data_IF_709270772710
#
_entry.id   IF_709270772710
#
_cell.length_a   1.000
_cell.length_b   1.000
_cell.length_c   1.000
_cell.angle_alpha   90.00
_cell.angle_beta   90.00
_cell.angle_gamma   90.00
#
_symmetry.space_group_name_H-M   'P 1'
#
loop_
_entity.id
_entity.type
_entity.pdbx_description
1 polymer ?
#
# COMPACT_ATOMS: atom_id res chain seq x y z
N UNK A 1 -4.89 39.93 12.80
CA UNK A 1 -4.96 38.95 11.40
C UNK A 1 -3.75 38.15 11.63
N UNK A 2 -2.92 37.24 12.30
CA UNK A 2 -2.31 36.62 12.80
C UNK A 2 -2.14 35.47 11.48
N UNK A 3 -0.53 35.41 10.93
CA UNK A 3 -0.27 34.56 9.91
C UNK A 3 0.07 33.07 11.05
N UNK A 4 -0.49 31.84 10.45
CA UNK A 4 -0.20 30.56 10.93
C UNK A 4 1.08 30.46 10.19
N UNK A 5 2.08 30.70 11.23
CA UNK A 5 3.64 30.05 10.67
C UNK A 5 3.75 28.51 11.48
N UNK A 6 3.10 27.45 10.28
CA UNK A 6 3.64 26.11 10.30
C UNK A 6 4.92 25.84 10.29
N UNK A 7 5.54 25.01 11.88
CA UNK A 7 6.63 24.58 11.88
C UNK A 7 7.64 24.67 10.61
N UNK A 8 8.49 25.20 10.21
CA UNK A 8 9.20 24.92 9.83
C UNK A 8 10.54 24.37 10.42
N UNK A 9 10.79 23.10 10.05
CA UNK A 9 11.52 21.94 10.22
C UNK A 9 12.87 22.21 9.39
N UNK A 10 13.88 22.14 9.86
CA UNK A 10 15.22 22.42 9.34
C UNK A 10 14.97 22.55 7.73
N UNK A 11 15.76 23.62 6.65
CA UNK A 11 14.87 23.82 5.66
C UNK A 11 16.00 22.07 4.58
N UNK A 12 15.08 21.80 4.29
CA UNK A 12 15.23 20.81 2.66
C UNK A 12 15.05 22.12 1.94
N UNK A 13 16.24 22.58 1.16
CA UNK A 13 16.03 23.68 0.10
C UNK A 13 14.94 23.23 -0.95
N UNK A 14 13.76 23.57 -1.06
CA UNK A 14 12.83 23.37 -2.40
C UNK A 14 13.61 24.28 -3.48
N UNK A 15 14.01 23.62 -4.34
CA UNK A 15 14.44 24.72 -5.73
C UNK A 15 13.24 24.44 -6.03
N UNK A 16 12.28 25.65 -5.98
CA UNK A 16 10.98 25.93 -6.45
C UNK A 16 10.93 25.69 -7.87
N UNK A 17 10.69 24.36 -8.48
CA UNK A 17 9.81 24.56 -9.80
C UNK A 17 9.01 25.72 -10.07
N UNK A 18 9.80 26.56 -10.61
CA UNK A 18 8.79 27.65 -11.34
C UNK A 18 8.33 27.05 -12.78
N UNK A 19 7.10 26.71 -12.21
CA UNK A 19 6.03 26.28 -13.23
C UNK A 19 4.62 26.19 -13.20
N UNK A 20 4.06 28.05 -12.76
CA UNK A 20 3.02 28.42 -13.21
C UNK A 20 2.94 29.62 -13.73
N UNK A 21 2.63 29.93 -15.07
CA UNK A 21 1.81 30.59 -15.61
C UNK A 21 2.13 30.48 -17.48
N UNK A 22 1.02 30.15 -17.96
CA UNK A 22 0.57 30.18 -19.57
C UNK A 22 0.99 28.95 -20.49
N UNK A 23 0.08 28.23 -20.56
CA UNK A 23 -0.21 28.08 -22.14
C UNK A 23 0.54 27.52 -22.73
N UNK A 24 1.61 26.43 -22.36
CA UNK A 24 1.79 25.71 -23.64
C UNK A 24 2.01 24.26 -23.23
N UNK A 25 2.02 23.18 -23.32
CA UNK A 25 2.29 21.77 -22.95
C UNK A 25 3.48 21.58 -23.20
N UNK A 26 4.38 21.81 -21.85
CA UNK A 26 5.82 21.83 -22.15
C UNK A 26 5.94 20.08 -21.46
N UNK A 27 6.72 19.10 -22.23
CA UNK A 27 6.90 17.76 -21.14
C UNK A 27 7.38 18.08 -19.90
N UNK A 28 6.97 17.35 -19.31
CA UNK A 28 7.87 17.39 -17.88
C UNK A 28 9.22 16.98 -17.65
N UNK A 29 10.47 17.45 -17.19
CA UNK A 29 11.74 16.82 -17.32
C UNK A 29 11.64 15.82 -15.93
N UNK A 30 12.13 14.64 -16.86
CA UNK A 30 11.53 13.38 -16.45
C UNK A 30 13.54 12.83 -15.92
N UNK A 31 14.44 13.67 -15.54
CA UNK A 31 15.67 13.23 -15.32
C UNK A 31 15.96 13.52 -14.13
N UNK A 32 15.21 12.70 -12.78
CA UNK A 32 15.76 13.32 -11.18
C UNK A 32 15.66 11.64 -10.57
N UNK A 33 16.63 11.13 -10.74
CA UNK A 33 16.95 9.61 -9.82
C UNK A 33 16.96 10.21 -8.78
N UNK A 34 16.59 10.90 -7.69
CA UNK A 34 16.61 11.21 -5.97
C UNK A 34 15.27 10.51 -5.80
N UNK A 35 15.26 9.58 -5.17
CA UNK A 35 14.02 8.32 -4.22
C UNK A 35 13.50 9.06 -3.69
N UNK A 36 13.11 10.47 -3.02
CA UNK A 36 12.33 11.18 -2.18
C UNK A 36 12.05 12.10 -2.15
N UNK A 37 11.93 12.91 -3.40
CA UNK A 37 11.57 14.18 -3.54
C UNK A 37 9.68 14.32 -2.88
N UNK A 38 9.56 14.54 -1.93
CA UNK A 38 7.84 15.17 -2.03
C UNK A 38 7.43 15.97 -3.02
N UNK A 39 6.14 15.38 -3.24
CA UNK A 39 5.24 15.99 -4.54
C UNK A 39 4.33 16.83 -3.97
N UNK A 40 4.15 17.76 -4.51
CA UNK A 40 2.59 19.19 -3.82
C UNK A 40 2.44 19.14 -5.02
N UNK A 41 0.88 18.59 -5.03
CA UNK A 41 -0.36 18.89 -6.27
C UNK A 41 -1.45 19.59 -5.82
N UNK A 42 -1.63 20.86 -6.44
CA UNK A 42 -2.97 21.42 -6.58
C UNK A 42 -4.01 21.07 -7.44
N UNK A 43 -5.01 20.61 -6.75
CA UNK A 43 -6.16 19.86 -7.15
C UNK A 43 -7.74 20.87 -7.27
N UNK A 44 -8.72 20.46 -7.96
CA UNK A 44 -9.73 20.70 -7.75
C UNK A 44 -10.87 20.06 -6.73
N UNK A 45 -11.41 21.84 -5.47
CA UNK A 45 -11.58 20.24 -4.22
C UNK A 45 -13.34 19.12 -4.92
N UNK A 46 -13.77 19.60 -6.46
CA UNK A 46 -14.76 18.37 -6.61
C UNK A 46 -13.88 17.17 -7.08
N UNK A 47 -12.60 16.74 -7.15
CA UNK A 47 -12.30 15.49 -7.73
C UNK A 47 -12.30 14.70 -6.30
N UNK A 48 -12.34 15.65 -4.50
CA UNK A 48 -12.40 14.60 -3.72
C UNK A 48 -14.43 14.25 -3.12
N UNK A 49 -13.97 13.40 -2.77
CA UNK A 49 -15.49 12.66 -2.28
C UNK A 49 -15.25 12.19 -0.43
N UNK A 50 -16.31 12.23 0.56
CA UNK A 50 -16.07 11.14 1.58
C UNK A 50 -16.70 10.10 1.37
N UNK A 51 -16.24 9.00 1.83
CA UNK A 51 -16.93 7.77 1.82
C UNK A 51 -17.61 7.56 3.25
N UNK A 52 -19.04 7.30 2.63
CA UNK A 52 -19.26 6.48 4.21
C UNK A 52 -18.37 5.49 4.63
N UNK A 53 -18.13 5.37 5.94
CA UNK A 53 -17.40 4.58 6.58
C UNK A 53 -17.28 2.87 6.28
N UNK A 54 -16.34 2.88 5.95
CA UNK A 54 -16.01 1.31 5.13
C UNK A 54 -14.81 0.91 6.20
N UNK A 55 -14.65 -0.32 6.26
CA UNK A 55 -13.99 -0.96 7.63
C UNK A 55 -12.35 -0.86 7.45
N UNK A 56 -11.95 0.25 6.59
CA UNK A 56 -10.24 0.22 6.02
C UNK A 56 -9.83 1.75 6.65
N UNK A 57 -9.43 1.24 8.16
CA UNK A 57 -8.59 2.38 8.84
C UNK A 57 -7.53 3.35 7.99
N UNK A 58 -7.63 4.73 7.74
CA UNK A 58 -6.06 5.14 6.81
C UNK A 58 -6.37 4.97 5.39
N UNK A 59 -7.00 4.37 4.93
CA UNK A 59 -6.71 4.19 3.10
C UNK A 59 -7.95 4.96 2.77
N UNK A 60 -8.04 5.13 1.27
CA UNK A 60 -8.85 5.73 0.50
C UNK A 60 -8.58 5.19 -0.86
N UNK A 61 -8.77 5.64 -1.92
CA UNK A 61 -8.68 5.54 -2.88
C UNK A 61 -8.08 6.58 -4.04
N UNK A 62 -7.45 6.13 -4.86
CA UNK A 62 -7.65 7.25 -6.38
C UNK A 62 -7.66 6.82 -7.31
N UNK A 63 -8.37 7.32 -8.49
CA UNK A 63 -8.51 6.53 -9.72
C UNK A 63 -7.07 6.07 -10.52
N UNK A 64 -7.55 5.41 -11.49
CA UNK A 64 -5.67 5.18 -11.67
C UNK A 64 -5.63 6.14 -12.95
N UNK A 65 -6.37 6.53 -13.24
CA UNK A 65 -5.91 7.39 -15.01
C UNK A 65 -5.17 8.85 -13.84
N UNK A 66 -6.29 9.79 -13.04
CA UNK A 66 -5.54 9.91 -12.34
C UNK A 66 -4.45 10.32 -11.33
N UNK A 67 -4.13 8.91 -11.16
CA UNK A 67 -3.17 8.69 -10.14
C UNK A 67 -1.72 8.42 -11.32
N UNK A 68 -2.21 8.46 -12.72
CA UNK A 68 -1.19 8.15 -13.93
C UNK A 68 -0.85 9.43 -14.52
N UNK A 69 -1.54 10.52 -14.05
CA UNK A 69 -1.53 11.87 -14.62
C UNK A 69 -0.46 12.53 -13.76
N UNK A 70 -1.26 12.61 -12.40
CA UNK A 70 -0.05 12.88 -11.49
C UNK A 70 1.17 12.25 -11.55
N UNK A 71 1.45 11.79 -12.16
CA UNK A 71 2.99 11.56 -12.28
C UNK A 71 3.31 11.49 -13.78
N UNK A 72 2.94 11.52 -14.84
CA UNK A 72 3.26 12.11 -16.39
C UNK A 72 3.10 11.26 -17.02
N UNK A 73 1.82 10.21 -17.06
CA UNK A 73 1.37 9.28 -17.70
C UNK A 73 2.39 8.13 -18.39
N UNK A 74 3.65 8.10 -17.49
CA UNK A 74 4.92 7.04 -17.79
C UNK A 74 4.76 6.13 -17.07
N UNK A 75 5.08 4.67 -18.03
CA UNK A 75 5.07 3.03 -17.38
C UNK A 75 5.89 3.18 -15.79
N UNK A 76 6.30 4.45 -15.11
CA UNK A 76 6.58 4.95 -13.83
C UNK A 76 5.64 4.83 -13.18
N UNK A 77 3.96 5.45 -13.38
CA UNK A 77 2.76 5.77 -12.90
C UNK A 77 2.17 4.93 -12.97
N UNK A 78 2.46 4.21 -14.27
CA UNK A 78 1.40 3.23 -14.44
C UNK A 78 2.02 1.82 -13.43
N UNK A 79 2.85 1.80 -12.66
CA UNK A 79 3.27 0.79 -12.12
C UNK A 79 2.69 1.26 -10.68
N UNK A 80 2.57 2.07 -10.26
CA UNK A 80 1.65 2.96 -9.22
C UNK A 80 0.74 1.77 -8.51
N UNK A 81 1.17 1.42 -7.20
CA UNK A 81 -0.24 0.77 -6.79
C UNK A 81 -0.95 1.72 -5.62
N UNK A 82 -0.11 2.79 -5.22
CA UNK A 82 -0.78 3.25 -4.04
C UNK A 82 0.44 4.98 -3.88
N UNK A 83 -0.19 5.77 -3.24
CA UNK A 83 0.89 6.96 -2.59
C UNK A 83 -0.21 6.77 -1.36
N UNK A 84 0.99 7.41 -0.56
CA UNK A 84 1.23 7.67 1.02
C UNK A 84 0.60 9.82 1.00
N UNK A 85 -0.13 9.87 1.35
CA UNK A 85 -0.31 11.38 1.44
C UNK A 85 -0.89 12.41 2.66
N UNK A 86 -0.79 13.64 2.44
CA UNK A 86 -1.72 14.50 3.39
C UNK A 86 -1.64 15.61 2.54
N UNK A 87 -3.44 15.51 2.73
CA UNK A 87 -4.40 16.85 2.03
C UNK A 87 -5.32 17.77 3.30
N UNK A 88 -4.72 18.49 2.18
CA UNK A 88 -5.81 19.69 2.77
C UNK A 88 -6.50 20.12 1.87
N UNK A 89 -8.36 19.89 1.87
CA UNK A 89 -9.13 20.13 1.37
C UNK A 89 -9.86 21.28 2.36
N UNK A 90 -10.19 22.35 1.69
CA UNK A 90 -11.05 23.13 2.54
C UNK A 90 -12.50 23.01 2.86
N UNK A 91 -13.19 22.43 2.22
CA UNK A 91 -14.69 22.14 2.35
C UNK A 91 -14.71 20.81 3.08
N UNK A 92 -13.85 19.79 3.16
CA UNK A 92 -13.81 18.67 3.76
C UNK A 92 -12.67 18.28 5.17
N UNK A 93 -11.64 18.80 4.85
CA UNK A 93 -10.78 18.53 6.40
C UNK A 93 -9.49 18.82 6.10
N UNK A 94 -8.57 18.05 6.62
CA UNK A 94 -7.37 17.80 6.95
C UNK A 94 -6.90 16.25 6.82
N UNK A 95 -6.57 15.76 5.76
CA UNK A 95 -6.33 14.37 6.13
C UNK A 95 -5.42 13.64 5.57
N UNK A 96 -4.76 12.72 6.34
CA UNK A 96 -3.27 11.79 6.17
C UNK A 96 -3.93 10.31 6.21
N UNK A 97 -3.45 9.77 5.20
CA UNK A 97 -3.05 7.88 4.70
C UNK A 97 -2.67 7.60 3.91
N UNK A 98 -3.06 6.65 3.10
CA UNK A 98 -2.76 5.89 1.78
C UNK A 98 -4.09 6.29 0.85
N UNK A 99 -3.78 6.66 -0.77
CA UNK A 99 -4.52 6.18 -1.57
C UNK A 99 -4.24 4.94 -2.33
N UNK A 100 -5.01 4.04 -2.46
CA UNK A 100 -4.94 2.75 -3.02
C UNK A 100 -5.46 3.31 -4.35
N UNK A 101 -4.58 2.77 -5.24
CA UNK A 101 -5.30 3.02 -6.64
C UNK A 101 -6.56 1.92 -6.96
N UNK A 102 -7.26 2.32 -7.73
CA UNK A 102 -8.58 1.95 -8.02
C UNK A 102 -8.84 1.90 -9.52
N UNK A 103 -9.35 0.93 -10.49
CA UNK A 103 -10.13 0.85 -11.75
C UNK A 103 -10.50 1.83 -11.36
N UNK A 104 -10.69 2.87 -13.03
CA UNK A 104 -11.12 3.66 -13.61
C UNK A 104 -12.45 3.00 -14.07
N UNK A 105 -14.01 3.76 -13.65
CA UNK A 105 -15.34 3.71 -13.83
C UNK A 105 -15.79 2.57 -12.47
N UNK A 106 -15.33 1.93 -11.98
CA UNK A 106 -15.26 1.13 -10.39
C UNK A 106 -15.66 1.84 -9.29
N UNK A 107 -15.47 3.06 -9.20
CA UNK A 107 -15.33 4.45 -8.21
C UNK A 107 -17.36 4.61 -7.79
N UNK A 108 -18.01 4.31 -8.68
CA UNK A 108 -19.30 4.95 -8.36
C UNK A 108 -19.80 6.46 -8.65
N UNK A 109 -18.44 7.21 -8.56
CA UNK A 109 -18.44 8.25 -8.40
C UNK A 109 -18.04 9.23 -9.32
N UNK A 110 -18.38 10.36 -9.37
CA UNK A 110 -17.62 11.58 -10.05
C UNK A 110 -16.25 11.65 -9.68
N UNK A 111 -15.84 11.35 -8.25
CA UNK A 111 -14.74 12.13 -7.72
C UNK A 111 -13.40 11.23 -8.37
N UNK A 112 -12.40 11.61 -8.63
CA UNK A 112 -11.61 11.24 -8.47
C UNK A 112 -10.65 10.56 -7.19
N UNK A 113 -10.69 11.18 -6.17
CA UNK A 113 -10.04 10.92 -5.17
C UNK A 113 -11.09 10.52 -3.88
N UNK A 114 -11.27 9.59 -3.40
CA UNK A 114 -12.45 8.86 -2.51
C UNK A 114 -11.74 9.10 -0.98
N UNK A 115 -12.03 9.58 -0.28
CA UNK A 115 -11.37 9.43 0.77
C UNK A 115 -12.46 8.97 2.10
N UNK A 116 -11.66 8.04 3.27
CA UNK A 116 -12.33 7.57 4.48
C UNK A 116 -12.14 8.34 5.63
N UNK A 117 -13.74 8.40 6.38
CA UNK A 117 -13.25 9.49 7.44
C UNK A 117 -12.32 9.14 8.38
N UNK A 118 -11.43 7.83 8.46
CA UNK A 118 -11.03 7.47 9.38
C UNK A 118 -9.26 8.28 9.25
N UNK A 119 -9.17 9.20 7.75
CA UNK A 119 -8.43 9.34 6.79
C UNK A 119 -8.12 11.07 7.84
N UNK A 120 -9.15 11.39 8.48
CA UNK A 120 -9.96 12.69 8.49
C UNK A 120 -9.15 13.10 9.60
N UNK A 121 -8.29 13.97 9.97
CA UNK A 121 -7.62 14.64 11.48
C UNK A 121 -8.20 15.92 11.70
N UNK A 122 -8.84 16.67 11.10
CA UNK A 122 -9.36 17.51 11.58
C UNK A 122 -10.77 17.85 10.55
N UNK A 123 -11.80 18.75 11.04
CA UNK A 123 -12.94 18.83 9.98
C UNK A 123 -12.52 19.94 9.18
N UNK A 124 -13.52 19.72 7.95
CA UNK A 124 -14.04 21.77 7.22
C UNK A 124 -13.38 22.80 8.12
N UNK A 125 -12.50 23.96 6.78
CA UNK A 125 -12.68 24.85 7.69
C UNK A 125 -13.91 25.78 7.71
N UNK A 126 -14.04 26.59 9.17
CA UNK A 126 -15.29 27.09 9.22
C UNK A 126 -15.61 28.77 8.49
N UNK A 127 -14.74 28.67 7.77
CA UNK A 127 -14.26 30.22 6.84
C UNK A 127 -15.24 29.75 5.37
N UNK A 128 -15.39 28.63 5.07
CA UNK A 128 -15.69 27.91 3.70
C UNK A 128 -17.00 27.18 3.89
N UNK A 129 -17.62 27.14 5.49
CA UNK A 129 -19.19 27.10 5.51
C UNK A 129 -19.99 27.62 5.13
N UNK A 130 -19.28 29.17 5.19
CA UNK A 130 -20.01 30.47 4.69
C UNK A 130 -20.25 31.31 3.64
N UNK A 131 -19.22 30.38 2.62
CA UNK A 131 -19.09 30.90 1.24
C UNK A 131 -19.34 30.23 0.45
N UNK A 132 -20.30 28.86 0.68
CA UNK A 132 -21.10 27.89 -0.21
C UNK A 132 -21.92 28.43 -1.15
N UNK A 133 -22.15 29.76 -0.79
CA UNK A 133 -22.79 30.58 -2.05
C UNK A 133 -22.18 31.22 -3.53
N UNK A 134 -20.72 31.16 -3.35
CA UNK A 134 -20.08 31.33 -4.49
C UNK A 134 -19.90 30.12 -5.77
N UNK A 135 -20.52 30.09 -6.48
CA UNK A 135 -20.52 28.54 -7.15
C UNK A 135 -19.22 28.49 -8.40
N UNK A 136 -18.45 29.65 -8.49
CA UNK A 136 -17.35 29.59 -9.50
C UNK A 136 -15.71 29.62 -8.70
N UNK A 137 -15.47 29.60 -7.72
CA UNK A 137 -14.06 29.27 -7.29
C UNK A 137 -13.61 29.11 -5.61
N UNK A 138 -13.70 27.95 -4.86
CA UNK A 138 -13.47 27.13 -4.40
C UNK A 138 -12.18 27.43 -4.05
N UNK A 139 -11.85 27.59 -2.75
CA UNK A 139 -10.01 27.45 -2.42
C UNK A 139 -9.51 26.17 -3.13
N UNK A 140 -8.17 25.64 -3.64
CA UNK A 140 -7.53 24.30 -4.52
C UNK A 140 -7.46 23.79 -2.96
N UNK A 141 -7.19 22.21 -3.13
CA UNK A 141 -7.14 21.15 -2.46
C UNK A 141 -5.89 21.29 -2.50
N UNK A 142 -5.34 20.76 -1.65
CA UNK A 142 -3.37 20.48 -1.48
C UNK A 142 -3.12 19.29 -1.33
N UNK A 143 -2.59 18.56 -2.28
CA UNK A 143 -2.08 17.24 -1.91
C UNK A 143 -0.46 17.16 -1.78
N UNK A 144 -0.10 16.38 -0.66
CA UNK A 144 1.30 16.37 -0.84
C UNK A 144 1.68 14.79 -0.26
N UNK A 145 2.08 14.16 -1.47
CA UNK A 145 2.49 13.01 -1.67
C UNK A 145 4.01 12.72 -0.88
N UNK A 146 4.02 12.00 0.52
CA UNK A 146 5.31 11.44 1.21
C UNK A 146 5.99 10.16 0.66
N UNK A 147 4.80 9.23 0.30
CA UNK A 147 5.75 8.15 -0.44
C UNK A 147 4.74 7.51 -1.31
N UNK A 148 6.04 7.34 -2.86
CA UNK A 148 5.02 6.16 -3.67
C UNK A 148 5.40 4.70 -3.71
N UNK A 149 4.36 3.79 -3.82
CA UNK A 149 4.42 2.52 -3.97
C UNK A 149 4.17 1.72 -5.14
N UNK A 150 4.74 0.78 -5.37
CA UNK A 150 5.51 0.06 -5.03
C UNK A 150 7.01 0.32 -4.62
N UNK A 151 7.13 0.04 -3.59
CA UNK A 151 8.61 0.81 -3.33
C UNK A 151 10.06 0.17 -4.44
N UNK A 152 11.33 0.68 -4.56
CA UNK A 152 12.39 0.63 -5.30
C UNK A 152 12.79 -1.14 -4.79
N UNK A 153 12.61 -1.14 -3.09
CA UNK A 153 13.10 -2.63 -3.16
C UNK A 153 12.09 -4.00 -3.38
N UNK A 154 10.54 -3.54 -3.29
CA UNK A 154 9.73 -4.51 -3.74
C UNK A 154 9.43 -4.65 -5.16
N UNK A 155 9.87 -3.29 -6.14
CA UNK A 155 9.79 -3.95 -7.81
C UNK A 155 10.86 -4.50 -8.10
N UNK A 156 12.47 -4.59 -7.81
CA UNK A 156 13.27 -5.60 -7.41
C UNK A 156 12.98 -7.20 -6.61
N UNK A 157 12.71 -7.25 -5.60
CA UNK A 157 11.80 -8.17 -5.43
C UNK A 157 10.96 -9.19 -6.22
N UNK A 158 10.19 -8.52 -7.02
CA UNK A 158 8.83 -8.68 -7.80
C UNK A 158 10.04 -9.65 -9.25
N UNK A 159 11.01 -8.49 -9.56
CA UNK A 159 11.77 -9.52 -10.82
C UNK A 159 11.83 -10.92 -10.75
N UNK A 160 12.46 -11.14 -9.08
CA UNK A 160 12.51 -12.74 -8.48
C UNK A 160 11.04 -13.42 -8.58
N UNK A 161 10.39 -12.51 -7.92
CA UNK A 161 8.89 -13.65 -7.65
C UNK A 161 8.10 -13.99 -8.91
N UNK A 162 8.18 -13.02 -9.91
CA UNK A 162 7.87 -13.18 -11.39
C UNK A 162 8.29 -12.33 -12.28
N UNK A 163 8.88 -13.14 -12.77
CA UNK A 163 10.03 -12.95 -14.01
C UNK A 163 9.48 -12.21 -15.26
N UNK A 164 8.16 -12.58 -15.69
CA UNK A 164 7.11 -12.83 -16.57
C UNK A 164 6.40 -11.36 -16.48
N UNK A 165 5.92 -10.54 -15.81
CA UNK A 165 4.63 -9.88 -15.02
C UNK A 165 4.84 -9.05 -16.32
N UNK A 166 4.13 -8.33 -16.81
CA UNK A 166 3.66 -7.36 -17.63
C UNK A 166 4.25 -6.10 -17.39
N UNK A 167 4.43 -5.31 -15.94
CA UNK A 167 4.31 -4.16 -15.82
C UNK A 167 5.53 -3.96 -14.93
N UNK A 168 6.20 -5.35 -14.78
CA UNK A 168 7.68 -5.25 -13.93
C UNK A 168 8.74 -4.84 -14.70
N UNK A 169 10.02 -3.99 -14.73
CA UNK A 169 10.79 -4.16 -15.05
C UNK A 169 11.46 -5.31 -15.62
N UNK A 170 11.55 -5.92 -16.51
CA UNK A 170 12.40 -7.17 -17.61
C UNK A 170 13.87 -7.11 -16.83
N UNK A 171 14.13 -8.16 -16.52
CA UNK A 171 15.57 -8.88 -16.68
C UNK A 171 15.71 -8.80 -14.70
N UNK A 172 17.19 -9.44 -14.48
CA UNK A 172 17.45 -9.68 -12.54
C UNK A 172 17.45 -8.03 -11.58
N UNK A 173 17.10 -8.64 -10.64
CA UNK A 173 17.59 -7.41 -9.69
C UNK A 173 18.86 -6.90 -10.15
N UNK A 174 19.30 -5.02 -10.07
CA UNK A 174 20.40 -4.58 -10.16
C UNK A 174 21.63 -5.66 -8.98
N UNK A 175 22.74 -5.70 -9.60
CA UNK A 175 23.38 -6.48 -8.65
C UNK A 175 23.80 -5.46 -7.36
N UNK A 176 23.88 -4.59 -7.36
CA UNK A 176 23.95 -3.23 -6.07
C UNK A 176 22.73 -3.82 -5.22
N UNK A 177 22.00 -3.71 -5.48
CA UNK A 177 20.57 -4.04 -4.59
C UNK A 177 20.62 -5.87 -4.04
N UNK A 178 20.29 -5.60 -2.76
CA UNK A 178 20.57 -7.08 -1.92
C UNK A 178 19.17 -6.95 -1.11
N UNK A 179 18.70 -8.24 -1.10
CA UNK A 179 17.47 -8.53 -0.34
C UNK A 179 16.98 -8.06 1.01
N UNK A 180 16.77 -7.14 1.84
CA UNK A 180 16.53 -6.60 3.20
C UNK A 180 16.98 -8.19 4.14
N UNK A 181 17.64 -7.93 4.77
CA UNK A 181 18.17 -8.81 5.72
C UNK A 181 17.18 -8.93 6.98
N UNK A 182 16.71 -10.48 6.96
CA UNK A 182 15.54 -10.67 8.28
C UNK A 182 15.74 -9.80 9.14
N UNK A 183 17.27 -9.67 9.74
CA UNK A 183 17.49 -9.01 10.96
C UNK A 183 18.62 -7.76 10.32
N UNK A 184 18.42 -6.72 11.02
CA UNK A 184 19.55 -5.73 10.43
C UNK A 184 20.55 -5.96 12.05
N UNK A 185 22.08 -5.84 11.59
CA UNK A 185 23.06 -6.41 12.67
C UNK A 185 23.04 -5.08 13.61
N UNK A 186 22.50 -5.33 14.94
CA UNK A 186 22.49 -4.37 15.76
C UNK A 186 21.16 -4.16 16.45
N UNK A 187 19.99 -4.95 15.49
CA UNK A 187 18.77 -4.81 15.54
C UNK A 187 17.87 -5.41 15.99
N UNK A 188 16.82 -5.86 17.11
CA UNK A 188 16.09 -6.75 17.51
C UNK A 188 15.43 -7.67 16.80
N UNK A 189 16.32 -9.21 17.08
CA UNK A 189 15.04 -9.88 16.42
C UNK A 189 13.96 -10.35 16.66
N UNK A 190 13.00 -9.47 16.12
CA UNK A 190 11.47 -9.42 16.37
C UNK A 190 10.87 -10.51 15.84
N UNK A 191 10.91 -10.19 14.55
CA UNK A 191 10.32 -11.73 13.48
C UNK A 191 10.99 -12.92 13.99
N UNK A 192 12.22 -13.23 14.36
CA UNK A 192 12.60 -14.02 14.71
C UNK A 192 11.86 -14.78 15.97
N UNK A 193 11.94 -14.12 16.59
CA UNK A 193 11.40 -14.17 18.23
C UNK A 193 10.18 -14.14 17.80
N UNK A 194 9.28 -14.03 16.82
CA UNK A 194 7.54 -14.16 17.15
C UNK A 194 7.70 -15.34 16.43
N UNK A 195 8.45 -16.04 15.71
CA UNK A 195 8.61 -17.61 14.75
C UNK A 195 8.67 -18.11 15.97
N UNK A 196 10.03 -17.87 17.27
CA UNK A 196 9.78 -19.13 17.96
C UNK A 196 8.94 -18.69 18.77
N UNK A 197 7.92 -17.95 19.27
CA UNK A 197 7.13 -18.46 20.26
C UNK A 197 5.62 -19.00 19.91
N UNK A 198 5.74 -18.98 17.92
CA UNK A 198 4.72 -19.50 17.47
C UNK A 198 5.13 -20.93 16.85
N UNK A 199 6.40 -21.99 17.42
CA UNK A 199 6.96 -23.26 17.70
C UNK A 199 7.53 -23.24 16.59
N UNK A 200 8.23 -22.36 15.39
CA UNK A 200 9.14 -22.52 15.02
C UNK A 200 10.77 -22.99 15.08
N UNK A 201 10.88 -24.12 14.60
CA UNK A 201 12.79 -24.80 15.69
C UNK A 201 13.28 -23.80 15.32
N UNK A 202 14.65 -23.69 15.93
CA UNK A 202 15.44 -22.80 15.85
C UNK A 202 16.28 -23.05 14.45
N UNK A 203 16.57 -24.10 14.02
CA UNK A 203 17.10 -24.84 12.98
C UNK A 203 16.07 -24.46 11.76
N UNK A 204 15.16 -24.55 11.58
CA UNK A 204 14.36 -23.90 10.74
C UNK A 204 14.83 -22.36 10.20
N UNK A 205 14.59 -21.21 11.24
CA UNK A 205 14.74 -19.95 11.33
C UNK A 205 16.63 -19.79 11.33
N UNK A 206 16.96 -20.59 11.60
CA UNK A 206 18.66 -20.57 11.59
C UNK A 206 19.34 -20.49 10.09
N UNK A 207 18.48 -21.86 9.50
CA UNK A 207 18.60 -22.07 8.26
C UNK A 207 18.18 -21.26 7.06
N UNK A 208 16.96 -20.83 7.82
CA UNK A 208 16.56 -19.27 7.09
C UNK A 208 17.35 -17.95 6.48
N UNK A 209 17.28 -17.58 7.82
CA UNK A 209 18.59 -16.70 7.79
C UNK A 209 19.88 -16.95 7.60
N UNK A 210 20.28 -18.25 7.09
CA UNK A 210 21.44 -18.13 6.79
C UNK A 210 21.35 -18.13 5.00
N UNK A 211 19.92 -18.86 4.64
CA UNK A 211 19.86 -18.37 3.30
C UNK A 211 19.49 -17.43 2.38
N UNK A 212 18.73 -16.28 3.60
CA UNK A 212 18.59 -15.16 3.35
C UNK A 212 20.11 -14.52 2.73
N UNK A 213 20.66 -14.40 3.66
CA UNK A 213 22.15 -13.96 3.42
C UNK A 213 23.10 -14.20 2.87
N UNK A 214 23.18 -15.50 2.29
CA UNK A 214 24.21 -16.46 1.44
C UNK A 214 23.78 -16.49 -0.05
N UNK A 215 22.42 -16.84 -0.36
CA UNK A 215 21.36 -17.29 -1.63
C UNK A 215 21.05 -15.57 -2.39
N UNK A 216 20.98 -14.67 -1.57
CA UNK A 216 20.66 -13.46 -2.72
C UNK A 216 18.93 -13.44 -2.44
N UNK A 217 18.46 -13.10 -3.72
CA UNK A 217 16.87 -12.86 -4.14
C UNK A 217 16.13 -14.01 -3.77
N UNK A 218 16.64 -15.01 -4.46
CA UNK A 218 15.97 -16.08 -5.20
C UNK A 218 15.79 -17.15 -3.65
N UNK A 219 16.57 -17.01 -2.31
CA UNK A 219 16.53 -17.56 -1.66
C UNK A 219 15.54 -16.73 -0.08
N UNK A 220 15.15 -15.24 -0.71
CA UNK A 220 14.74 -14.53 0.33
C UNK A 220 13.24 -14.69 -0.27
N UNK A 221 12.39 -15.57 0.50
CA UNK A 221 11.00 -15.98 0.53
C UNK A 221 10.37 -14.86 1.56
N UNK A 222 10.69 -13.77 1.67
CA UNK A 222 9.78 -12.37 2.41
C UNK A 222 9.92 -11.23 1.57
N UNK A 223 8.84 -10.29 1.96
CA UNK A 223 9.29 -8.90 1.64
C UNK A 223 8.74 -7.75 2.75
N UNK A 224 8.79 -6.83 2.90
CA UNK A 224 7.78 -5.86 2.99
C UNK A 224 7.02 -4.90 2.37
N UNK A 225 5.56 -5.33 2.19
CA UNK A 225 4.89 -4.58 1.10
C UNK A 225 3.99 -3.80 1.96
N UNK A 226 3.54 -3.07 1.55
CA UNK A 226 2.35 -1.84 1.91
C UNK A 226 1.21 -2.39 2.12
N UNK A 227 0.44 -2.18 3.12
CA UNK A 227 -0.73 -2.35 3.21
C UNK A 227 -1.79 -1.43 2.77
N UNK A 228 -2.74 -1.95 2.07
CA UNK A 228 -3.85 -0.93 1.29
C UNK A 228 -4.96 -1.95 1.84
N UNK A 229 -6.19 -1.26 1.31
CA UNK A 229 -7.46 -1.77 1.27
C UNK A 229 -8.23 -2.28 -0.28
N UNK A 230 -8.62 -3.35 -0.11
CA UNK A 230 -9.48 -3.96 -1.35
C UNK A 230 -9.84 -3.36 -2.59
N UNK A 231 -9.38 -2.64 -3.59
CA UNK A 231 -9.59 -1.61 -4.52
C UNK A 231 -10.93 -2.38 -5.28
N UNK A 232 -10.90 -3.70 -5.39
CA UNK A 232 -12.17 -4.60 -5.72
C UNK A 232 -13.40 -4.75 -4.84
N UNK A 233 -12.86 -4.62 -3.55
CA UNK A 233 -14.05 -5.33 -2.87
C UNK A 233 -15.07 -6.84 -2.77
N UNK A 234 -13.92 -7.39 -3.57
CA UNK A 234 -14.41 -9.00 -4.10
C UNK A 234 -13.89 -9.66 -3.16
N UNK A 235 -13.02 -9.24 -2.25
CA UNK A 235 -11.80 -10.18 -1.71
C UNK A 235 -12.21 -10.89 -0.51
N UNK A 236 -12.78 -12.32 -0.37
CA UNK A 236 -13.38 -12.78 0.64
C UNK A 236 -12.85 -12.25 2.25
N UNK A 237 -13.78 -12.02 3.13
CA UNK A 237 -13.07 -12.31 4.84
C UNK A 237 -12.07 -13.41 5.09
N UNK A 238 -10.66 -12.88 5.62
CA UNK A 238 -9.41 -13.61 6.21
C UNK A 238 -9.34 -14.36 4.82
N UNK A 239 -9.35 -14.06 3.24
CA UNK A 239 -8.38 -13.68 2.36
C UNK A 239 -7.70 -12.73 2.29
N UNK A 240 -6.41 -12.61 1.54
CA UNK A 240 -5.79 -11.41 1.22
C UNK A 240 -5.39 -11.44 -0.34
N UNK A 241 -5.13 -10.49 -0.42
CA UNK A 241 -4.07 -10.47 -2.13
C UNK A 241 -2.66 -10.03 -1.97
N UNK A 242 -1.72 -10.37 -1.76
CA UNK A 242 -0.80 -9.63 -2.44
C UNK A 242 -0.21 -9.56 -3.80
N UNK A 243 0.07 -8.43 -4.31
CA UNK A 243 0.13 -8.18 -5.77
C UNK A 243 1.25 -8.76 -6.44
N UNK A 244 1.27 -9.08 -7.75
CA UNK A 244 2.66 -9.63 -8.11
C UNK A 244 3.18 -10.97 -7.95
N UNK A 245 2.58 -11.84 -6.93
CA UNK A 245 2.65 -12.74 -6.68
C UNK A 245 2.37 -14.18 -7.37
N UNK A 246 0.89 -13.90 -8.16
CA UNK A 246 0.52 -14.98 -9.17
C UNK A 246 1.32 -15.16 -10.68
N UNK A 247 1.93 -16.27 -10.96
CA UNK A 247 2.04 -16.51 -12.02
C UNK A 247 1.36 -17.86 -12.74
N UNK A 248 1.31 -17.94 -14.03
CA UNK A 248 0.68 -19.15 -14.61
C UNK A 248 1.92 -20.22 -14.48
N UNK A 249 3.23 -19.85 -14.02
CA UNK A 249 4.31 -20.79 -13.90
C UNK A 249 4.07 -21.04 -12.33
N UNK A 250 3.46 -21.67 -11.71
CA UNK A 250 2.58 -22.11 -10.24
C UNK A 250 3.90 -22.32 -9.06
N UNK A 251 5.68 -22.56 -9.70
CA UNK A 251 6.50 -22.77 -8.52
C UNK A 251 6.38 -22.21 -7.52
N UNK A 252 5.77 -20.94 -7.17
CA UNK A 252 5.63 -19.55 -6.29
C UNK A 252 4.65 -19.80 -5.54
N UNK A 253 3.45 -20.11 -6.14
CA UNK A 253 2.20 -20.01 -5.72
C UNK A 253 1.67 -20.52 -4.36
N UNK A 254 2.04 -20.05 -3.31
CA UNK A 254 1.63 -20.41 -1.80
C UNK A 254 0.03 -19.78 -1.77
N UNK A 255 -1.20 -20.42 -1.28
CA UNK A 255 -2.11 -20.88 -0.64
C UNK A 255 -2.24 -19.83 0.47
N UNK A 256 -1.03 -19.60 1.50
CA UNK A 256 -1.20 -19.37 2.53
C UNK A 256 0.22 -18.41 2.93
N UNK A 257 0.11 -17.11 3.56
CA UNK A 257 1.34 -16.48 4.15
C UNK A 257 1.21 -15.96 5.33
N UNK A 258 2.53 -15.89 5.87
CA UNK A 258 2.57 -15.53 7.35
C UNK A 258 2.45 -13.72 7.34
N UNK A 259 1.81 -13.16 7.62
CA UNK A 259 1.71 -11.80 7.46
C UNK A 259 2.07 -10.92 9.10
N UNK A 260 2.69 -10.31 9.61
CA UNK A 260 3.15 -9.54 10.70
C UNK A 260 3.52 -7.98 10.52
N UNK A 261 3.39 -7.28 11.55
CA UNK A 261 4.23 -6.06 11.34
C UNK A 261 5.45 -5.84 12.46
N UNK A 262 6.15 -4.79 12.20
CA UNK A 262 7.30 -4.44 13.11
C UNK A 262 6.62 -2.98 13.98
N UNK A 263 6.81 -2.55 15.23
CA UNK A 263 7.19 -4.04 16.28
C UNK A 263 6.23 -4.88 16.19
N UNK A 264 6.43 -6.19 16.52
CA UNK A 264 6.21 -7.78 17.32
C UNK A 264 6.50 -8.15 18.52
N UNK A 265 5.64 -8.29 19.10
CA UNK A 265 5.77 -8.66 20.78
C UNK A 265 5.14 -9.79 21.47
N UNK A 266 4.13 -9.86 20.80
CA UNK A 266 2.98 -10.88 21.08
C UNK A 266 3.05 -11.87 20.20
N UNK A 267 2.55 -13.11 20.07
CA UNK A 267 2.36 -14.10 19.89
C UNK A 267 1.31 -13.87 18.48
N UNK A 268 0.25 -13.16 18.73
CA UNK A 268 -1.31 -12.67 18.05
C UNK A 268 -0.50 -11.82 16.96
N UNK A 269 0.52 -10.89 17.50
CA UNK A 269 0.82 -10.06 16.31
C UNK A 269 1.09 -10.74 15.08
N UNK A 270 1.66 -11.59 14.91
CA UNK A 270 1.68 -12.83 13.73
C UNK A 270 0.89 -13.63 13.33
N UNK A 271 -0.19 -13.37 12.08
CA UNK A 271 -1.14 -14.20 11.43
C UNK A 271 -0.90 -14.97 9.85
N UNK A 272 -1.27 -16.12 10.09
CA UNK A 272 -1.77 -17.13 8.72
C UNK A 272 -2.66 -16.77 8.26
N UNK A 273 -2.67 -16.29 6.69
CA UNK A 273 -3.34 -15.91 6.12
C UNK A 273 -3.76 -16.55 4.92
N UNK A 274 -5.10 -16.60 4.51
CA UNK A 274 -5.06 -17.20 3.25
C UNK A 274 -5.56 -16.33 1.90
N UNK A 275 -4.21 -16.54 0.99
CA UNK A 275 -3.92 -15.95 -0.05
C UNK A 275 -4.99 -16.17 -1.13
N UNK A 276 -5.65 -15.33 -1.72
CA UNK A 276 -6.41 -15.58 -2.89
C UNK A 276 -6.05 -15.99 -4.16
N UNK A 277 -5.87 -16.99 -4.69
CA UNK A 277 -5.42 -17.39 -5.86
C UNK A 277 -6.12 -17.97 -6.83
N UNK A 278 -7.66 -17.83 -6.42
CA UNK A 278 -8.49 -18.17 -7.83
C UNK A 278 -9.35 -16.81 -7.39
N UNK A 279 -10.22 -16.84 -8.73
CA UNK A 279 -11.41 -15.50 -8.65
C UNK A 279 -12.44 -16.13 -8.10
N UNK A 280 -12.77 -14.94 -7.01
CA UNK A 280 -14.09 -15.65 -6.19
C UNK A 280 -15.56 -15.36 -6.84
N UNK A 281 -16.41 -15.85 -6.28
CA UNK A 281 -17.92 -15.69 -7.42
C UNK A 281 -18.18 -14.65 -7.63
N UNK A 282 -18.35 -13.41 -6.18
CA UNK A 282 -18.80 -12.47 -6.44
C UNK A 282 -17.34 -11.38 -7.15
N UNK A 283 -16.07 -11.56 -7.67
CA UNK A 283 -15.70 -10.67 -8.42
C UNK A 283 -15.55 -10.89 -9.49
N UNK A 284 -15.80 -9.72 -10.52
CA UNK A 284 -15.74 -9.86 -12.08
C UNK A 284 -14.59 -10.50 -12.54
N UNK A 285 -14.98 -10.49 -13.68
CA UNK A 285 -13.17 -10.97 -14.57
C UNK A 285 -12.41 -9.88 -14.39
N UNK A 286 -13.29 -8.60 -14.84
CA UNK A 286 -12.18 -7.55 -15.15
C UNK A 286 -11.11 -6.92 -13.67
N UNK A 287 -11.86 -7.19 -13.15
CA UNK A 287 -11.46 -6.56 -11.64
C UNK A 287 -10.42 -8.33 -11.00
N UNK A 288 -10.65 -8.95 -11.44
CA UNK A 288 -9.40 -10.40 -11.50
C UNK A 288 -7.89 -9.71 -12.20
N UNK A 289 -8.72 -9.79 -13.41
CA UNK A 289 -7.28 -9.47 -14.52
C UNK A 289 -7.04 -8.56 -13.98
N UNK A 290 -7.15 -7.38 -13.58
CA UNK A 290 -7.30 -6.34 -12.92
C UNK A 290 -6.01 -6.59 -11.57
N UNK A 291 -6.51 -7.08 -10.65
CA UNK A 291 -5.98 -7.71 -9.54
C UNK A 291 -4.58 -8.12 -9.95
N UNK A 292 -4.87 -9.13 -10.86
CA UNK A 292 -3.59 -10.21 -11.14
C UNK A 292 -2.65 -9.35 -12.25
N UNK A 293 -2.82 -7.90 -12.96
CA UNK A 293 -1.91 -7.06 -13.74
C UNK A 293 -0.88 -6.30 -12.86
N UNK A 294 -1.35 -6.49 -11.40
CA UNK A 294 -0.67 -5.53 -10.61
C UNK A 294 0.56 -5.93 -9.79
N UNK A 295 1.96 -5.09 -10.29
CA UNK A 295 3.24 -5.06 -9.87
C UNK A 295 3.18 -5.61 -8.12
N UNK A 296 4.32 -6.52 -8.06
CA UNK A 296 4.51 -6.99 -6.24
C UNK A 296 5.23 -5.65 -5.76
N UNK A 297 4.36 -5.54 -4.72
CA UNK A 297 4.64 -4.35 -3.18
C UNK A 297 3.56 -4.28 -2.89
N UNK A 298 2.34 -4.58 -2.35
CA UNK A 298 1.01 -4.38 -1.44
C UNK A 298 0.84 -5.91 -1.47
N UNK A 299 -0.05 -5.61 -0.03
CA UNK A 299 -0.87 -6.42 0.60
C UNK A 299 -2.28 -6.16 0.27
N UNK A 300 -3.44 -6.49 -0.06
CA UNK A 300 -4.94 -5.91 -0.15
C UNK A 300 -5.66 -6.69 0.90
N UNK A 301 -6.12 -6.26 1.77
CA UNK A 301 -7.05 -6.36 3.30
C UNK A 301 -8.48 -6.34 2.65
N UNK A 302 -9.47 -7.52 2.81
CA UNK A 302 -10.68 -7.10 2.33
C UNK A 302 -11.17 -5.99 3.39
N UNK A 303 -12.50 -5.30 3.66
CA UNK A 303 -13.31 -5.14 4.02
C UNK A 303 -13.57 -5.51 5.42
N UNK A 304 -13.18 -5.48 6.60
CA UNK A 304 -14.19 -5.79 7.56
C UNK A 304 -15.56 -6.09 7.86
N UNK A 305 -16.06 -7.05 7.93
CA UNK A 305 -17.90 -7.12 8.19
C UNK A 305 -18.13 -6.30 9.00
N UNK A 306 -19.43 -6.20 9.40
CA UNK A 306 -20.07 -5.07 10.59
C UNK A 306 -20.23 -5.85 11.10
N UNK A 307 -18.92 -5.36 12.97
CA UNK A 307 -19.19 -5.74 13.94
C UNK A 307 -17.78 -6.47 14.21
N UNK A 308 -17.03 -6.85 13.22
CA UNK A 308 -15.88 -7.32 13.36
C UNK A 308 -14.26 -6.58 13.13
N UNK A 309 -13.49 -6.22 13.83
CA UNK A 309 -12.43 -5.65 13.77
C UNK A 309 -11.62 -5.89 12.16
N UNK A 310 -11.06 -4.96 11.97
CA UNK A 310 -10.10 -5.06 10.64
C UNK A 310 -9.02 -5.59 10.65
N UNK A 311 -8.26 -6.81 9.47
CA UNK A 311 -7.65 -8.08 9.49
C UNK A 311 -5.90 -6.49 10.34
N UNK A 312 -5.52 -5.40 9.20
CA UNK A 312 -4.73 -4.95 9.96
C UNK A 312 -4.96 -4.92 11.51
N UNK A 313 -5.77 -4.22 12.32
CA UNK A 313 -5.73 -4.07 13.64
C UNK A 313 -5.40 -4.99 14.16
N UNK A 314 -5.57 -6.80 13.41
CA UNK A 314 -5.28 -7.12 14.14
C UNK A 314 -3.98 -8.42 14.55
N UNK A 315 -3.35 -7.57 13.62
CA UNK A 315 -1.64 -7.70 13.09
C UNK A 315 -0.89 -6.18 13.39
N UNK A 316 -0.61 -6.86 14.95
CA UNK A 316 0.52 -6.05 15.64
C UNK A 316 -0.03 -4.44 16.03
N UNK A 317 -1.77 -4.26 16.08
CA UNK A 317 -2.02 -2.95 15.97
C UNK A 317 -1.87 -2.05 14.29
N UNK A 318 -2.22 -3.05 13.73
CA UNK A 318 -1.79 -2.29 11.94
C UNK A 318 -3.07 -1.23 11.72
N UNK A 319 -2.89 -0.58 10.78
CA UNK A 319 -3.44 0.36 10.21
C UNK A 319 -3.20 0.46 8.62
N UNK A 320 -3.72 0.97 7.82
CA UNK A 320 -3.43 0.92 6.40
C UNK A 320 -2.97 2.60 5.64
N UNK A 321 -2.51 3.41 6.91
CA UNK A 321 -2.24 5.05 6.78
C UNK A 321 -0.68 5.01 5.91
N UNK A 322 0.23 4.04 5.62
CA UNK A 322 1.10 3.77 4.95
C UNK A 322 2.52 2.31 5.63
N UNK A 323 1.45 2.14 6.47
CA UNK A 323 2.21 0.65 7.10
C UNK A 323 2.54 -0.38 5.95
N UNK A 324 3.93 -0.64 6.68
CA UNK A 324 4.59 -1.81 5.97
C UNK A 324 4.89 -3.14 7.05
N UNK A 325 3.67 -4.50 5.92
CA UNK A 325 3.31 -5.35 6.55
C UNK A 325 4.52 -6.67 6.36
N UNK A 326 5.20 -7.42 6.95
CA UNK A 326 6.29 -8.49 6.83
C UNK A 326 5.32 -9.49 6.37
N UNK A 327 5.64 -9.96 4.84
CA UNK A 327 4.81 -11.20 4.25
C UNK A 327 5.87 -12.45 4.15
N UNK A 328 5.94 -13.36 4.51
CA UNK A 328 6.78 -14.32 4.21
C UNK A 328 5.93 -15.58 4.00
N UNK A 329 6.81 -16.74 2.88
CA UNK A 329 5.93 -17.65 2.22
C UNK A 329 7.28 -18.47 2.05
N UNK A 330 8.05 -18.61 3.06
CA UNK A 330 8.78 -19.48 3.13
C UNK A 330 7.95 -21.47 3.50
N UNK A 331 8.54 -22.34 2.93
CA UNK A 331 7.27 -23.64 3.47
C UNK A 331 7.82 -24.25 4.41
N UNK A 332 9.09 -24.20 4.79
CA UNK A 332 9.49 -24.69 6.10
C UNK A 332 9.10 -24.15 7.17
N UNK A 333 9.04 -22.45 7.08
CA UNK A 333 8.50 -21.65 8.35
C UNK A 333 7.24 -22.06 8.28
N UNK A 334 6.18 -21.93 7.48
CA UNK A 334 4.79 -22.31 7.49
C UNK A 334 4.22 -23.54 7.79
N UNK A 335 5.04 -24.11 7.51
CA UNK A 335 5.28 -25.76 8.12
C UNK A 335 5.54 -25.98 9.06
N UNK A 336 5.84 -24.92 10.14
CA UNK A 336 6.44 -25.42 11.43
C UNK A 336 5.89 -24.13 12.31
N UNK A 337 4.93 -23.58 11.90
CA UNK A 337 3.85 -22.33 12.36
C UNK A 337 2.98 -23.26 13.59
N UNK A 338 3.08 -22.89 14.97
CA UNK A 338 1.74 -23.37 16.13
C UNK A 338 1.09 -22.33 15.93
N UNK A 339 0.54 -21.55 14.64
CA UNK A 339 -0.91 -21.11 14.40
C UNK A 339 -2.26 -21.34 13.70
N UNK A 340 -3.13 -21.42 14.50
CA UNK A 340 -4.38 -21.36 14.11
C UNK A 340 -4.70 -20.68 12.94
N UNK A 341 -4.81 -20.82 11.83
CA UNK A 341 -5.34 -20.76 10.23
C UNK A 341 -6.51 -20.00 10.60
N UNK A 342 -6.18 -18.71 10.71
CA UNK A 342 -7.78 -18.09 10.89
C UNK A 342 -8.58 -18.71 9.51
N UNK A 343 -9.26 -19.36 10.47
CA UNK A 343 -10.89 -20.35 9.18
C UNK A 343 -11.60 -19.01 9.71
N UNK A 344 -11.90 -19.28 8.64
CA UNK A 344 -13.43 -18.38 8.34
C UNK A 344 -14.53 -19.00 9.14
N UNK A 345 -14.64 -18.20 10.49
CA UNK A 345 -15.73 -18.41 11.34
C UNK A 345 -16.98 -18.78 10.95
N UNK A 346 -17.84 -19.84 10.18
CA UNK A 346 -18.88 -20.11 9.60
C UNK A 346 -19.57 -18.86 9.95
N UNK A 347 -19.53 -17.72 8.51
CA UNK A 347 -20.72 -16.91 8.93
C UNK A 347 -22.00 -17.33 8.54
N UNK A 348 -23.03 -17.61 9.39
CA UNK A 348 -24.47 -17.85 9.04
C UNK A 348 -24.79 -16.59 8.47
N UNK A 349 -25.24 -16.07 7.72
CA UNK A 349 -25.72 -14.66 7.27
C UNK A 349 -27.33 -14.42 8.06
#
# INVERSE_FOLDING_TARGET
>A
MSRLELFQSPAVKFEGGKHCQTGIPGKPDTSDRSNSRLAIFELPPSQFELLQSEGNDGCGYIDEESLSELFGGNAAAARLLGIQVRLLVPGLGLFKGMLARKRTGTMGSRAKILLTPSMQKVGPALSCARTRRSSSGGSPAVMLVNNKFPSPYSVSMGRTINPRHPLQPQGAPPKSEKPKALVKPGKPEMIPRLWKSLGVPSRVRDSYKENCIKGGWQHSKHSWVVGCTDPTRGIPPHHVFVTGCLDASREWVTDRFFVTRSPCIDPSDGRVLQQLTTRPPGMSVQDWDWLLSRNFGAIYFPDAPPGMKPMPSLIANGDLDGDYYFVCWDQDVLANLDVQVVEAVHYVP
#
